data_IF_003110913125
#
_entry.id   IF_003110913125
#
_cell.length_a   1.000
_cell.length_b   1.000
_cell.length_c   1.000
_cell.angle_alpha   90.00
_cell.angle_beta   90.00
_cell.angle_gamma   90.00
#
_symmetry.space_group_name_H-M   'P 1'
#
loop_
_entity.id
_entity.type
_entity.pdbx_description
1 polymer ?
#
# COMPACT_ATOMS: atom_id res chain seq x y z
N UNK A 1 -4.21 37.43 -0.19
CA UNK A 1 -4.51 36.99 -0.46
C UNK A 1 -4.49 36.21 0.08
N UNK A 2 -3.66 35.65 -0.11
CA UNK A 2 -2.82 34.35 -0.66
C UNK A 2 -2.48 33.68 0.89
N UNK A 3 -2.16 34.26 1.71
CA UNK A 3 -1.52 33.47 2.96
C UNK A 3 -2.61 32.35 2.96
N UNK A 4 -3.92 32.91 2.87
CA UNK A 4 -4.63 31.63 3.18
C UNK A 4 -4.73 30.73 2.69
N UNK A 5 -4.69 30.73 1.03
CA UNK A 5 -5.23 29.86 0.24
C UNK A 5 -3.34 28.91 0.47
N UNK A 6 -2.61 28.99 1.36
CA UNK A 6 -1.51 28.65 1.67
C UNK A 6 -1.73 27.39 2.80
N UNK A 7 -2.71 27.95 3.74
CA UNK A 7 -2.99 26.82 4.61
C UNK A 7 -3.20 26.03 4.78
N UNK A 8 -2.52 24.76 4.31
CA UNK A 8 -2.97 23.57 4.30
C UNK A 8 -3.08 22.63 5.37
N UNK A 9 -4.22 21.70 5.08
CA UNK A 9 -4.58 20.99 6.46
C UNK A 9 -3.16 20.18 6.64
N UNK A 10 -2.80 19.83 7.70
CA UNK A 10 -1.86 18.99 8.28
C UNK A 10 -2.55 18.50 9.14
N UNK A 11 -1.46 16.93 9.80
CA UNK A 11 -2.08 16.07 10.52
C UNK A 11 -0.94 15.86 11.74
N UNK A 12 -0.71 15.53 12.61
CA UNK A 12 0.30 14.86 13.98
C UNK A 12 0.61 13.98 13.12
N UNK A 13 1.95 13.33 13.65
CA UNK A 13 1.54 11.72 13.36
C UNK A 13 0.63 10.65 14.00
N UNK A 14 0.25 11.18 15.04
CA UNK A 14 -0.96 9.88 15.50
C UNK A 14 -2.08 10.25 14.46
N UNK A 15 -2.52 11.62 14.21
CA UNK A 15 -3.69 11.71 13.39
C UNK A 15 -3.52 11.12 11.91
N UNK A 16 -2.21 10.77 11.56
CA UNK A 16 -1.74 10.54 9.94
C UNK A 16 -1.90 8.92 9.74
N UNK A 17 -1.80 8.25 11.07
CA UNK A 17 -1.46 6.54 11.57
C UNK A 17 -2.73 6.59 11.83
N UNK A 18 -3.50 7.09 12.32
CA UNK A 18 -5.17 6.60 12.60
C UNK A 18 -5.57 6.50 11.21
N UNK A 19 -5.88 7.97 10.57
CA UNK A 19 -5.65 7.27 9.22
C UNK A 19 -5.79 6.48 7.88
N UNK A 20 -4.79 6.35 8.22
CA UNK A 20 -4.01 5.53 7.31
C UNK A 20 -4.15 4.13 7.55
N UNK A 21 -4.04 3.25 9.15
CA UNK A 21 -4.58 2.21 9.11
C UNK A 21 -3.50 1.85 9.60
N UNK A 22 -2.01 2.55 9.96
CA UNK A 22 -1.00 2.21 10.05
C UNK A 22 -0.27 2.95 11.27
N UNK A 23 0.80 1.95 12.11
CA UNK A 23 1.23 2.54 12.98
C UNK A 23 2.03 4.00 13.07
N UNK A 24 2.09 4.74 14.34
CA UNK A 24 3.33 5.59 14.03
C UNK A 24 4.52 5.03 14.01
N UNK A 25 4.80 3.97 14.34
CA UNK A 25 6.11 3.66 14.05
C UNK A 25 6.84 2.97 12.67
N UNK A 26 5.69 3.00 12.21
CA UNK A 26 5.72 2.30 10.73
C UNK A 26 5.84 3.74 9.99
N UNK A 27 5.28 4.55 10.43
CA UNK A 27 5.70 5.74 9.60
C UNK A 27 7.09 6.72 10.14
N UNK A 28 7.37 6.47 11.49
CA UNK A 28 8.56 7.08 11.42
C UNK A 28 9.65 6.23 10.69
N UNK A 29 9.79 4.54 10.56
CA UNK A 29 10.26 3.65 9.74
C UNK A 29 10.24 4.40 7.95
N UNK A 30 9.23 4.68 7.16
CA UNK A 30 9.35 5.24 6.60
C UNK A 30 10.11 6.45 6.17
N UNK A 31 10.07 7.76 7.00
CA UNK A 31 10.91 8.40 7.34
C UNK A 31 12.08 8.48 6.93
N UNK A 32 12.51 7.43 8.20
CA UNK A 32 14.13 7.34 8.22
C UNK A 32 14.82 6.24 7.37
N UNK A 33 13.91 5.07 6.49
CA UNK A 33 14.36 4.74 5.75
C UNK A 33 14.64 5.11 3.92
N UNK A 34 13.71 6.53 4.08
CA UNK A 34 14.05 7.48 2.62
C UNK A 34 12.88 6.69 1.58
N UNK A 35 11.83 6.09 2.11
CA UNK A 35 10.82 5.96 1.57
C UNK A 35 9.58 7.03 1.25
N UNK A 36 9.80 8.18 1.57
CA UNK A 36 8.88 9.57 1.59
C UNK A 36 9.61 10.16 0.44
N UNK A 37 8.55 10.70 -0.30
CA UNK A 37 9.37 11.76 -1.20
C UNK A 37 10.03 12.88 -0.51
N UNK A 38 9.05 13.47 0.14
CA UNK A 38 9.40 14.72 1.20
C UNK A 38 9.57 14.22 2.25
N UNK A 39 10.27 14.95 3.25
CA UNK A 39 10.45 14.95 4.55
C UNK A 39 9.59 15.71 5.01
N UNK A 40 8.02 15.07 6.14
CA UNK A 40 7.51 16.03 6.46
C UNK A 40 8.27 17.00 7.28
N UNK A 41 6.66 18.21 6.87
CA UNK A 41 7.55 19.13 7.89
C UNK A 41 7.21 19.14 8.85
N UNK A 42 7.77 19.85 9.90
CA UNK A 42 7.83 20.06 11.30
C UNK A 42 6.62 21.59 12.03
N UNK A 43 5.94 21.57 13.04
CA UNK A 43 5.67 22.56 13.30
C UNK A 43 6.70 23.08 14.85
N UNK A 44 6.33 24.26 15.04
CA UNK A 44 7.22 25.06 15.90
C UNK A 44 7.21 24.47 17.26
N UNK A 45 6.76 23.60 17.79
CA UNK A 45 7.01 22.74 18.70
C UNK A 45 8.38 21.60 18.30
N UNK A 46 8.31 20.99 17.20
CA UNK A 46 9.19 19.78 16.05
C UNK A 46 8.16 18.85 16.10
N UNK A 47 7.54 18.55 16.84
CA UNK A 47 6.91 17.62 16.05
C UNK A 47 6.17 17.64 14.61
N UNK A 48 6.35 16.63 13.75
CA UNK A 48 5.97 16.41 12.35
C UNK A 48 5.00 16.57 11.79
N UNK A 49 4.30 17.10 11.11
CA UNK A 49 3.30 17.37 10.48
C UNK A 49 2.90 16.85 9.04
N UNK A 50 2.06 16.24 8.59
CA UNK A 50 2.10 15.97 7.34
C UNK A 50 0.68 16.49 7.00
N UNK A 51 1.06 16.66 5.36
CA UNK A 51 -0.01 17.07 4.51
C UNK A 51 -1.26 15.81 3.94
N UNK A 52 -2.00 16.29 2.95
CA UNK A 52 -2.87 15.27 2.36
C UNK A 52 -1.93 14.83 1.57
N UNK A 53 -1.03 15.38 0.77
CA UNK A 53 0.16 14.91 -0.15
C UNK A 53 0.96 13.65 0.59
N UNK A 54 1.33 14.31 1.88
CA UNK A 54 1.93 12.91 2.45
C UNK A 54 1.43 11.37 2.32
N UNK A 55 0.11 11.68 3.10
CA UNK A 55 -0.63 10.45 3.67
C UNK A 55 -1.27 10.23 2.16
N UNK A 56 -1.38 10.77 0.77
CA UNK A 56 -1.67 10.25 -0.53
C UNK A 56 -0.33 9.11 -0.95
N UNK A 57 1.25 9.59 -1.21
CA UNK A 57 1.93 9.21 -1.08
C UNK A 57 2.16 7.81 -0.12
N UNK A 58 1.92 8.09 1.33
CA UNK A 58 2.28 7.06 2.21
C UNK A 58 1.45 5.91 1.66
N UNK A 59 -0.01 5.75 1.07
CA UNK A 59 -1.17 5.28 0.70
C UNK A 59 -0.48 4.15 -0.54
N UNK A 60 0.22 4.59 -1.27
CA UNK A 60 0.48 4.17 -2.36
C UNK A 60 1.85 3.42 -1.61
N UNK A 61 3.08 3.80 -1.33
CA UNK A 61 3.71 2.94 -0.81
C UNK A 61 3.38 1.80 -0.02
N UNK A 62 2.25 1.65 0.63
CA UNK A 62 1.43 0.36 1.68
C UNK A 62 1.08 -0.79 0.59
N UNK A 63 0.52 0.20 -0.45
CA UNK A 63 -0.30 -0.68 -1.34
C UNK A 63 0.95 -1.66 -2.10
N UNK A 64 1.94 -0.88 -2.44
CA UNK A 64 2.99 -1.22 -3.19
C UNK A 64 3.85 -2.63 -1.84
N UNK A 65 4.06 -2.10 -1.00
CA UNK A 65 4.73 -3.16 0.24
C UNK A 65 3.90 -4.19 0.23
N UNK A 66 2.04 -4.10 0.38
CA UNK A 66 2.00 -5.13 0.69
C UNK A 66 1.22 -5.83 -0.49
N UNK A 67 1.48 -5.71 -1.54
CA UNK A 67 1.44 -6.72 -2.86
C UNK A 67 2.60 -7.07 -3.16
N UNK A 68 3.86 -7.11 -2.08
CA UNK A 68 4.96 -7.62 -2.38
C UNK A 68 6.25 -6.80 -3.25
N UNK A 69 6.93 -5.59 -2.77
CA UNK A 69 7.15 -4.77 -3.59
C UNK A 69 8.59 -4.33 -2.42
N UNK A 70 9.53 -5.38 -2.93
CA UNK A 70 10.60 -5.29 -2.25
C UNK A 70 11.21 -3.83 -1.77
N UNK A 71 11.38 -3.28 -0.63
CA UNK A 71 11.45 -2.50 0.13
C UNK A 71 12.73 -1.43 -0.73
N UNK A 72 13.44 -1.98 -1.37
CA UNK A 72 14.62 -1.30 -2.00
C UNK A 72 14.13 -0.86 -3.41
N UNK A 73 13.00 -1.79 -4.10
CA UNK A 73 12.55 -1.33 -5.50
C UNK A 73 11.35 -0.46 -4.39
N UNK A 74 10.83 0.46 -3.47
CA UNK A 74 9.88 1.18 -3.11
C UNK A 74 11.14 2.67 -2.96
N UNK A 75 12.28 1.98 -2.57
CA UNK A 75 12.81 3.32 -2.12
C UNK A 75 13.79 3.78 -3.77
N UNK A 76 13.75 2.94 -4.55
CA UNK A 76 14.30 3.72 -5.59
C UNK A 76 13.10 4.20 -6.46
N UNK A 77 12.16 3.82 -6.44
CA UNK A 77 10.65 4.42 -6.85
C UNK A 77 10.46 6.37 -6.47
N UNK A 78 10.79 6.10 -4.84
CA UNK A 78 10.98 6.93 -3.93
C UNK A 78 11.67 7.93 -4.59
N UNK A 79 13.35 7.69 -4.94
CA UNK A 79 14.56 8.55 -5.36
C UNK A 79 13.68 8.86 -6.63
N UNK A 80 13.45 8.48 -7.89
CA UNK A 80 13.15 8.73 -8.48
C UNK A 80 11.72 9.85 -9.01
N UNK A 81 10.96 9.86 -7.97
CA UNK A 81 9.87 10.55 -7.50
C UNK A 81 10.67 11.84 -7.37
N UNK A 82 11.49 11.79 -6.60
CA UNK A 82 12.43 13.15 -5.69
C UNK A 82 13.08 13.78 -6.49
N UNK A 83 13.97 12.87 -7.73
CA UNK A 83 14.20 13.89 -9.07
C UNK A 83 13.36 14.69 -9.54
N UNK A 84 11.80 14.64 -9.44
CA UNK A 84 11.09 15.66 -10.42
C UNK A 84 10.75 15.02 -11.86
N UNK A 85 10.41 15.87 -12.28
CA UNK A 85 10.15 15.54 -13.97
C UNK A 85 11.56 14.86 -14.93
N UNK A 86 10.66 14.60 -15.83
CA UNK A 86 11.58 13.77 -16.55
C UNK A 86 12.06 12.43 -17.07
N UNK A 87 11.65 11.80 -15.41
CA UNK A 87 12.14 10.20 -15.08
C UNK A 87 11.04 9.13 -15.73
N UNK A 88 9.99 9.47 -16.36
CA UNK A 88 8.63 8.97 -15.87
C UNK A 88 8.79 7.59 -16.85
N UNK A 89 9.67 7.79 -17.58
CA UNK A 89 9.49 6.09 -18.31
C UNK A 89 9.93 5.42 -17.11
N UNK A 90 11.25 5.61 -16.26
CA UNK A 90 11.70 5.11 -15.50
C UNK A 90 11.00 4.62 -14.36
N UNK A 91 10.03 5.64 -13.96
CA UNK A 91 8.83 5.10 -12.95
C UNK A 91 7.86 4.29 -13.52
N UNK A 92 7.70 4.15 -15.07
CA UNK A 92 6.87 3.81 -15.79
C UNK A 92 7.12 2.16 -15.55
N UNK A 93 8.36 2.01 -16.13
CA UNK A 93 8.93 0.69 -15.51
C UNK A 93 8.87 -0.42 -14.72
N UNK A 94 9.44 0.23 -13.42
CA UNK A 94 9.17 0.00 -12.42
C UNK A 94 7.96 -0.69 -11.77
N UNK A 95 7.02 0.53 -12.34
CA UNK A 95 5.50 -0.15 -11.80
C UNK A 95 5.25 -0.69 -12.63
N UNK A 96 5.36 -1.05 -13.98
CA UNK A 96 4.92 -2.27 -14.70
C UNK A 96 5.47 -3.45 -14.62
N UNK A 97 6.58 -3.63 -13.99
CA UNK A 97 6.99 -5.04 -13.69
C UNK A 97 6.77 -5.50 -12.50
N UNK A 98 6.25 -4.45 -11.61
CA UNK A 98 5.61 -4.56 -10.68
C UNK A 98 4.23 -5.32 -10.52
N UNK A 99 3.30 -4.89 -11.28
CA UNK A 99 1.87 -4.70 -11.77
C UNK A 99 2.25 -6.33 -12.48
N UNK A 100 3.17 -7.20 -13.17
CA UNK A 100 3.46 -7.92 -13.67
C UNK A 100 3.46 -9.20 -13.16
N UNK A 101 3.93 -9.57 -11.87
CA UNK A 101 4.33 -9.79 -10.45
C UNK A 101 3.43 -9.88 -10.01
N UNK A 102 2.33 -8.56 -9.82
CA UNK A 102 1.09 -8.87 -8.96
C UNK A 102 -0.26 -9.76 -10.04
N UNK A 103 0.07 -9.47 -11.14
CA UNK A 103 -1.15 -10.29 -11.69
C UNK A 103 -0.87 -11.82 -11.70
N UNK A 104 0.28 -11.96 -11.80
CA UNK A 104 1.01 -13.49 -11.74
C UNK A 104 0.34 -13.73 -10.35
N UNK A 105 0.97 -13.39 -8.89
CA UNK A 105 0.50 -13.76 -8.07
C UNK A 105 -1.19 -13.86 -7.95
N UNK A 106 -2.08 -13.35 -8.55
CA UNK A 106 -3.81 -13.10 -8.46
C UNK A 106 -3.93 -14.23 -9.52
N UNK A 107 -3.28 -14.39 -10.57
CA UNK A 107 -3.63 -15.71 -10.92
C UNK A 107 -3.81 -17.48 -10.51
N UNK A 108 -2.23 -17.05 -9.80
CA UNK A 108 -1.66 -18.04 -8.79
C UNK A 108 -2.92 -18.50 -7.35
N UNK A 109 -3.11 -17.23 -7.42
CA UNK A 109 -4.73 -17.03 -5.84
C UNK A 109 -5.90 -17.72 -6.65
N UNK A 110 -5.89 -17.08 -7.71
CA UNK A 110 -7.53 -18.09 -8.47
C UNK A 110 -7.30 -19.41 -8.38
N UNK A 111 -6.19 -19.56 -8.89
CA UNK A 111 -6.24 -21.19 -9.59
C UNK A 111 -6.50 -22.01 -8.18
N UNK A 112 -5.74 -21.45 -7.09
CA UNK A 112 -5.96 -22.07 -5.78
C UNK A 112 -7.44 -22.14 -5.05
N UNK A 113 -8.21 -20.96 -5.49
CA UNK A 113 -9.37 -20.57 -5.07
C UNK A 113 -10.68 -21.89 -5.97
N UNK A 114 -9.90 -21.69 -7.15
CA UNK A 114 -10.28 -22.64 -7.99
C UNK A 114 -10.57 -23.64 -7.06
N UNK A 115 -9.61 -24.82 -6.92
CA UNK A 115 -9.19 -25.31 -6.35
C UNK A 115 -10.27 -25.98 -5.12
N UNK A 116 -9.93 -25.00 -3.89
CA UNK A 116 -10.56 -25.18 -2.70
C UNK A 116 -12.44 -25.63 -3.50
N UNK A 117 -12.80 -24.24 -4.33
CA UNK A 117 -14.07 -24.23 -4.53
C UNK A 117 -14.80 -25.87 -5.53
N UNK A 118 -13.74 -26.67 -6.11
CA UNK A 118 -14.47 -27.50 -6.57
C UNK A 118 -13.80 -28.26 -5.53
N UNK A 119 -13.42 -28.78 -4.10
CA UNK A 119 -13.83 -29.18 -3.15
C UNK A 119 -14.71 -29.13 -2.18
N UNK A 120 -15.30 -28.22 -1.93
CA UNK A 120 -16.31 -27.37 -1.32
C UNK A 120 -17.31 -28.26 -2.08
N UNK A 121 -17.36 -27.92 -3.27
CA UNK A 121 -18.38 -28.56 -4.09
C UNK A 121 -18.69 -30.18 -3.84
N UNK A 122 -17.81 -30.59 -3.71
CA UNK A 122 -17.26 -32.28 -3.78
C UNK A 122 -18.27 -32.58 -2.51
N UNK A 123 -17.80 -32.14 -1.48
CA UNK A 123 -18.56 -32.19 -0.32
C UNK A 123 -19.80 -31.75 -0.11
N UNK A 124 -20.11 -30.75 -0.66
CA UNK A 124 -21.59 -30.61 -0.54
C UNK A 124 -22.19 -31.40 -1.53
N UNK A 125 -22.13 -32.16 -2.22
CA UNK A 125 -22.74 -33.34 -2.98
C UNK A 125 -22.77 -34.22 -2.18
N UNK A 126 -21.63 -34.67 -1.11
CA UNK A 126 -22.01 -35.83 -0.70
C UNK A 126 -22.62 -35.58 0.31
N UNK A 127 -22.66 -34.48 1.12
CA UNK A 127 -23.89 -34.11 2.48
C UNK A 127 -25.33 -34.40 1.91
N UNK A 128 -25.56 -33.89 0.72
CA UNK A 128 -26.74 -34.07 0.12
C UNK A 128 -27.09 -35.30 -0.60
N UNK A 129 -26.36 -35.78 -0.94
CA UNK A 129 -27.03 -37.29 -1.19
C UNK A 129 -26.60 -38.46 -0.40
N UNK A 130 -25.88 -38.50 0.81
CA UNK A 130 -26.12 -39.18 1.77
C UNK A 130 -27.18 -39.87 2.21
N UNK A 131 -27.68 -40.76 2.66
CA UNK A 131 -29.08 -40.88 3.09
C UNK A 131 -28.86 -40.54 4.49
N UNK A 132 -30.00 -39.81 4.56
CA UNK A 132 -29.48 -39.51 6.31
C UNK A 132 -29.81 -40.42 7.07
N UNK A 133 -28.78 -40.64 7.83
CA UNK A 133 -29.12 -41.55 8.95
C UNK A 133 -30.13 -41.81 9.82
N UNK A 134 -30.85 -42.90 10.17
CA UNK A 134 -31.92 -42.76 10.55
C UNK A 134 -31.19 -43.01 11.90
N UNK A 135 -32.32 -43.00 13.25
CA UNK A 135 -32.14 -42.62 14.32
C UNK A 135 -31.63 -44.54 14.49
#
# INVERSE_FOLDING_TARGET
MTGILDEQTTYSIAEAAERLGLSTDTLRYYERDGLLVETPGRAPSGHRRYTDNDLGWITMITRLRSTGMPIRTVRAYADLCRQGDGNELARLDLLYQHRDRVLAQLAQVTDHLGAINRKIGIYEERIQSEPRVRA
#
